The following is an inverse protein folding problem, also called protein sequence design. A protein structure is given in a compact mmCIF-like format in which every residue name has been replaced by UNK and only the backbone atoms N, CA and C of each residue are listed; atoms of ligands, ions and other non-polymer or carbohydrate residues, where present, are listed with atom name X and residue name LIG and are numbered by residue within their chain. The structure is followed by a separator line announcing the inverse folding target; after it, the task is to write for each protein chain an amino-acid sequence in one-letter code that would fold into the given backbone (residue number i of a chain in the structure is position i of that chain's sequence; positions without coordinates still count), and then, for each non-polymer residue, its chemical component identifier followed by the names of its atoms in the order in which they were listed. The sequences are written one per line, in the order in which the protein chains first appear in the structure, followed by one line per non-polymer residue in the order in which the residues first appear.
data_IF_462002154431
#
_entry.id   IF_462002154431
#
_cell.length_a   1.000
_cell.length_b   1.000
_cell.length_c   1.000
_cell.angle_alpha   90.00
_cell.angle_beta   90.00
_cell.angle_gamma   90.00
#
_symmetry.space_group_name_H-M   'P 1'
#
loop_
_entity.id
_entity.type
_entity.pdbx_description
1 polymer ?
#
# COMPACT_ATOMS: atom_id res chain seq x y z
N UNK A 1 22.22 -6.80 -10.99
CA UNK A 1 21.90 -5.56 -11.13
C UNK A 1 23.14 -4.24 -11.43
N UNK A 2 24.09 -4.27 -10.35
CA UNK A 2 25.43 -3.69 -10.95
C UNK A 2 26.26 -3.71 -11.78
N UNK A 3 26.05 -4.32 -12.40
CA UNK A 3 26.77 -4.40 -13.69
C UNK A 3 26.27 -4.27 -15.31
N UNK A 4 25.33 -3.28 -15.56
CA UNK A 4 24.33 -2.65 -16.15
C UNK A 4 24.63 -1.02 -16.03
N UNK A 5 25.96 -0.59 -15.89
CA UNK A 5 26.55 0.85 -15.46
C UNK A 5 27.52 1.29 -16.57
N UNK A 6 27.91 0.67 -17.41
CA UNK A 6 29.02 0.41 -18.10
C UNK A 6 28.87 0.39 -19.68
N UNK A 7 27.80 0.69 -20.32
CA UNK A 7 27.58 1.00 -21.42
C UNK A 7 27.67 2.29 -21.88
N UNK A 8 28.66 3.25 -21.95
CA UNK A 8 28.86 4.70 -21.93
C UNK A 8 29.06 5.01 -23.57
N UNK A 9 27.65 5.73 -24.23
CA UNK A 9 27.95 5.54 -25.99
C UNK A 9 28.72 6.92 -25.68
N UNK A 10 29.91 7.62 -26.76
CA UNK A 10 30.24 8.97 -26.62
C UNK A 10 29.67 9.05 -27.96
N UNK A 11 29.66 10.91 -27.77
CA UNK A 11 29.86 12.30 -28.94
C UNK A 11 31.17 12.47 -28.95
N UNK A 12 32.15 12.34 -29.90
CA UNK A 12 33.23 13.42 -30.27
C UNK A 12 32.78 14.55 -29.76
N UNK A 13 31.68 15.18 -29.30
CA UNK A 13 31.43 16.33 -28.51
C UNK A 13 31.50 16.50 -26.82
N UNK A 14 31.69 15.72 -26.22
CA UNK A 14 31.80 15.58 -24.85
C UNK A 14 30.66 14.77 -24.55
N UNK A 15 30.75 14.33 -23.07
CA UNK A 15 30.11 13.27 -21.84
C UNK A 15 28.82 14.03 -21.63
N UNK A 16 27.56 13.29 -22.33
CA UNK A 16 26.06 14.14 -21.44
C UNK A 16 25.16 12.90 -22.03
N UNK A 17 24.03 12.21 -21.10
CA UNK A 17 23.21 11.32 -21.00
C UNK A 17 22.47 11.58 -22.63
N UNK A 18 22.70 10.69 -23.36
CA UNK A 18 21.33 10.50 -24.11
C UNK A 18 19.86 10.05 -23.49
N UNK A 19 19.05 10.87 -23.04
CA UNK A 19 17.70 10.26 -22.49
C UNK A 19 17.17 9.62 -23.81
N UNK A 20 16.47 8.52 -24.46
CA UNK A 20 15.65 7.79 -25.27
C UNK A 20 14.01 8.37 -24.72
N UNK A 21 13.72 8.90 -25.38
CA UNK A 21 11.95 8.62 -24.95
C UNK A 21 11.63 8.24 -26.28
N UNK A 22 11.03 6.95 -25.64
CA UNK A 22 9.70 6.12 -26.93
C UNK A 22 8.89 6.28 -26.66
N UNK A 23 8.03 6.31 -28.12
CA UNK A 23 6.79 6.64 -28.26
C UNK A 23 6.30 5.23 -28.33
N UNK A 24 5.38 4.96 -27.29
CA UNK A 24 4.54 4.11 -27.05
C UNK A 24 3.77 3.53 -28.17
N UNK A 25 3.25 4.54 -29.27
CA UNK A 25 2.08 4.33 -30.04
C UNK A 25 2.33 3.56 -31.18
N UNK A 26 1.77 2.45 -31.03
CA UNK A 26 2.17 1.27 -32.73
C UNK A 26 1.73 1.95 -33.86
N UNK A 27 1.43 3.21 -33.99
CA UNK A 27 0.68 3.79 -35.41
C UNK A 27 1.80 5.41 -35.72
N UNK A 28 2.78 5.11 -34.94
CA UNK A 28 3.30 6.30 -35.56
C UNK A 28 4.38 6.08 -36.78
N UNK A 29 4.63 6.81 -37.85
CA UNK A 29 5.71 6.30 -38.50
C UNK A 29 6.84 7.14 -38.91
N UNK A 30 7.56 7.75 -37.64
CA UNK A 30 8.23 8.31 -37.50
C UNK A 30 9.25 7.77 -36.66
N UNK A 31 10.48 7.43 -37.57
CA UNK A 31 12.20 6.47 -36.92
C UNK A 31 12.55 8.01 -36.31
N UNK A 32 13.01 7.44 -35.52
CA UNK A 32 13.51 7.69 -33.99
C UNK A 32 14.53 8.60 -34.19
N UNK A 33 14.94 9.94 -34.02
CA UNK A 33 15.78 10.73 -34.62
C UNK A 33 16.27 11.08 -32.92
N UNK A 34 17.72 11.06 -32.24
CA UNK A 34 18.22 11.55 -31.66
C UNK A 34 18.71 13.01 -32.01
N UNK A 35 18.91 14.04 -31.28
CA UNK A 35 19.71 15.76 -31.34
C UNK A 35 20.52 15.21 -30.16
N UNK A 36 21.50 15.94 -31.11
CA UNK A 36 22.67 16.65 -30.14
C UNK A 36 21.91 18.12 -30.54
N UNK A 37 21.69 18.97 -29.50
CA UNK A 37 21.49 20.32 -29.27
C UNK A 37 22.66 20.82 -29.47
N UNK A 38 23.84 21.25 -30.03
CA UNK A 38 25.11 21.65 -30.08
C UNK A 38 25.59 21.49 -31.23
N UNK A 39 25.11 20.47 -32.85
CA UNK A 39 26.10 20.49 -33.55
C UNK A 39 24.92 20.12 -34.68
N UNK A 40 23.89 20.30 -34.55
CA UNK A 40 22.77 20.63 -35.89
C UNK A 40 23.16 19.42 -37.12
N UNK A 41 23.99 18.23 -37.19
CA UNK A 41 24.16 17.71 -38.15
C UNK A 41 23.10 16.23 -37.66
N UNK A 42 22.43 15.32 -38.97
CA UNK A 42 22.26 14.25 -38.58
C UNK A 42 23.52 13.14 -39.05
N UNK A 43 23.18 12.27 -38.67
CA UNK A 43 24.30 11.11 -38.63
C UNK A 43 23.25 9.80 -39.43
N UNK A 44 23.51 9.47 -40.60
CA UNK A 44 22.96 8.31 -40.87
C UNK A 44 23.65 6.72 -40.95
N UNK A 45 23.02 6.14 -40.80
CA UNK A 45 23.75 4.56 -40.31
C UNK A 45 25.00 4.35 -40.40
N UNK A 46 25.33 3.08 -39.76
CA UNK A 46 25.84 1.76 -40.28
C UNK A 46 26.14 0.53 -39.38
N UNK A 47 24.81 0.31 -38.63
CA UNK A 47 25.17 -0.71 -37.38
C UNK A 47 23.92 -1.80 -37.27
N UNK A 48 23.13 -1.64 -38.27
CA UNK A 48 21.79 -2.13 -37.79
C UNK A 48 22.18 -3.48 -38.49
N UNK A 49 22.87 -4.66 -39.25
CA UNK A 49 22.63 -5.47 -39.67
C UNK A 49 22.96 -7.29 -38.31
N UNK A 50 23.91 -6.78 -37.26
CA UNK A 50 24.09 -7.97 -36.26
C UNK A 50 23.04 -7.58 -34.84
N UNK A 51 22.30 -7.18 -34.53
CA UNK A 51 21.71 -6.92 -33.87
C UNK A 51 20.15 -8.05 -33.93
N UNK A 52 20.08 -8.34 -34.57
CA UNK A 52 18.48 -9.01 -34.87
C UNK A 52 18.57 -10.28 -34.04
N UNK A 53 19.59 -10.82 -33.92
CA UNK A 53 19.85 -12.52 -33.21
C UNK A 53 20.31 -12.25 -31.99
N UNK A 54 20.35 -11.03 -31.16
CA UNK A 54 20.73 -10.77 -30.14
C UNK A 54 19.29 -10.43 -28.90
N UNK A 55 18.16 -9.54 -29.57
CA UNK A 55 17.07 -9.23 -29.26
C UNK A 55 16.11 -10.46 -28.99
N UNK A 56 16.04 -11.05 -30.17
CA UNK A 56 15.27 -12.11 -30.03
C UNK A 56 16.23 -13.19 -28.54
N UNK A 57 17.12 -13.52 -29.09
CA UNK A 57 17.89 -14.50 -27.87
C UNK A 57 17.59 -14.34 -26.33
N UNK A 58 17.70 -11.98 -25.85
CA UNK A 58 16.92 -12.35 -24.87
C UNK A 58 15.32 -11.88 -24.78
N UNK A 59 14.84 -11.95 -25.61
CA UNK A 59 13.73 -12.30 -25.12
C UNK A 59 13.29 -13.91 -24.55
N UNK A 60 14.01 -14.61 -25.37
CA UNK A 60 13.52 -16.20 -25.28
C UNK A 60 14.51 -16.52 -23.84
N UNK A 61 15.58 -15.61 -23.38
CA UNK A 61 16.25 -16.43 -22.45
C UNK A 61 15.52 -15.16 -21.11
N UNK A 62 14.59 -14.03 -21.29
CA UNK A 62 13.66 -13.92 -20.13
C UNK A 62 12.24 -14.54 -20.17
N UNK A 63 11.99 -15.04 -21.46
CA UNK A 63 10.66 -16.07 -21.49
C UNK A 63 11.00 -17.20 -20.71
N UNK A 64 12.22 -17.98 -20.76
CA UNK A 64 12.50 -19.22 -20.56
C UNK A 64 12.66 -18.93 -18.43
N UNK A 65 13.22 -17.74 -18.44
CA UNK A 65 13.31 -17.51 -17.11
C UNK A 65 12.07 -17.25 -16.24
N UNK A 66 11.21 -16.55 -17.26
CA UNK A 66 9.94 -16.18 -16.64
C UNK A 66 8.72 -17.66 -16.44
N UNK A 67 9.18 -18.84 -17.10
CA UNK A 67 8.50 -19.66 -17.19
C UNK A 67 9.13 -21.00 -16.00
N UNK A 68 10.59 -20.89 -15.81
CA UNK A 68 11.15 -21.45 -14.63
C UNK A 68 10.80 -20.98 -13.77
N UNK A 69 10.62 -19.58 -13.10
CA UNK A 69 10.01 -18.84 -12.39
C UNK A 69 8.66 -19.43 -11.98
N UNK A 70 7.99 -18.99 -13.09
CA UNK A 70 6.27 -19.41 -12.59
C UNK A 70 6.18 -20.79 -12.57
N UNK A 71 7.36 -22.04 -12.87
CA UNK A 71 7.21 -23.23 -12.70
C UNK A 71 7.81 -23.73 -11.06
N UNK A 72 8.45 -23.02 -10.90
CA UNK A 72 9.59 -23.09 -9.18
C UNK A 72 7.86 -22.60 -8.88
N UNK A 73 7.50 -21.54 -8.84
CA UNK A 73 6.05 -20.82 -7.72
C UNK A 73 5.25 -21.93 -8.12
N UNK A 74 4.73 -22.22 -9.27
CA UNK A 74 3.39 -23.24 -9.17
C UNK A 74 4.01 -24.49 -8.56
N UNK A 75 5.02 -25.36 -8.23
CA UNK A 75 5.36 -26.66 -7.73
C UNK A 75 5.43 -26.41 -6.09
N UNK A 76 5.98 -24.91 -5.77
CA UNK A 76 6.29 -24.51 -4.62
C UNK A 76 4.56 -23.91 -3.31
N UNK A 77 4.03 -23.80 -4.57
CA UNK A 77 2.31 -23.20 -4.14
C UNK A 77 1.53 -24.67 -4.02
N UNK A 78 2.26 -25.56 -4.93
CA UNK A 78 1.48 -26.79 -4.33
C UNK A 78 2.10 -27.78 -3.40
N UNK A 79 3.36 -27.63 -3.50
CA UNK A 79 4.04 -28.03 -2.42
C UNK A 79 3.68 -27.66 -0.78
N UNK A 80 3.37 -26.00 -0.68
CA UNK A 80 2.75 -25.05 -0.18
C UNK A 80 1.41 -25.62 0.58
N UNK A 81 0.39 -25.85 -0.62
CA UNK A 81 -1.26 -26.23 -0.76
C UNK A 81 -0.92 -27.63 -0.29
N UNK A 82 -0.14 -28.60 -0.04
CA UNK A 82 -0.40 -30.30 0.58
C UNK A 82 0.22 -29.74 1.50
N UNK A 83 1.11 -29.32 2.40
CA UNK A 83 1.97 -28.87 3.69
C UNK A 83 0.47 -28.47 4.42
N UNK A 84 -0.34 -27.30 4.24
CA UNK A 84 -0.89 -26.73 4.64
C UNK A 84 -2.24 -27.69 4.39
N UNK A 85 -2.39 -28.70 3.67
CA UNK A 85 -3.61 -29.37 3.99
C UNK A 85 -3.43 -30.85 5.05
N UNK A 86 -1.76 -31.18 4.80
CA UNK A 86 -1.29 -31.81 5.89
C UNK A 86 -1.14 -31.13 7.42
N UNK A 87 -1.14 -29.76 7.62
CA UNK A 87 -1.55 -29.28 8.67
C UNK A 87 -2.42 -28.94 9.73
N UNK A 88 -3.78 -29.04 8.62
CA UNK A 88 -5.26 -28.80 8.47
C UNK A 88 -5.60 -29.83 8.95
N UNK A 89 -5.16 -31.22 8.46
CA UNK A 89 -5.73 -32.24 8.25
C UNK A 89 -5.49 -32.92 10.25
N UNK A 90 -4.08 -32.46 10.07
CA UNK A 90 -3.26 -32.93 11.54
C UNK A 90 -3.55 -32.06 12.80
N UNK A 91 -4.13 -30.88 12.61
CA UNK A 91 -4.74 -29.49 13.77
C UNK A 91 -6.12 -30.07 13.47
N UNK A 92 -7.48 -30.71 12.81
CA UNK A 92 -8.45 -31.13 12.85
C UNK A 92 -8.17 -32.64 13.71
N UNK A 93 -7.57 -33.30 13.42
CA UNK A 93 -7.09 -35.15 14.19
C UNK A 93 -6.21 -34.40 15.78
N UNK A 94 -5.70 -33.26 16.03
CA UNK A 94 -5.59 -33.34 17.50
C UNK A 94 -6.58 -31.99 17.82
N UNK A 95 -7.60 -31.67 17.44
CA UNK A 95 -8.76 -30.64 18.22
C UNK A 95 -9.35 -31.70 19.23
N UNK A 96 -9.68 -33.15 17.51
CA UNK A 96 -10.49 -33.58 18.59
C UNK A 96 -9.80 -35.16 20.10
N UNK A 97 -8.68 -34.78 19.62
CA UNK A 97 -7.70 -35.08 20.98
C UNK A 97 -7.18 -34.43 22.22
N UNK A 98 -7.60 -32.86 21.99
CA UNK A 98 -7.17 -31.53 22.98
C UNK A 98 -8.25 -31.70 24.29
N UNK A 99 -9.21 -32.49 24.38
CA UNK A 99 -9.66 -32.93 25.53
C UNK A 99 -9.13 -33.48 26.20
N UNK A 100 -7.94 -34.32 26.44
CA UNK A 100 -6.89 -35.37 27.16
C UNK A 100 -5.35 -35.16 27.61
N UNK A 101 -5.20 -34.00 26.79
CA UNK A 101 -3.39 -33.85 27.30
C UNK A 101 -3.48 -32.60 27.88
N UNK A 102 -2.28 -32.79 28.66
CA UNK A 102 -1.53 -32.22 29.60
C UNK A 102 -0.58 -31.22 29.17
N UNK A 103 -0.07 -29.86 29.56
CA UNK A 103 0.51 -29.00 28.95
C UNK A 103 1.71 -29.19 28.75
N UNK A 104 2.24 -30.66 29.42
CA UNK A 104 3.95 -31.09 28.70
C UNK A 104 3.70 -31.73 26.88
N UNK A 105 2.91 -32.12 26.81
CA UNK A 105 2.42 -32.70 25.44
C UNK A 105 2.62 -32.07 24.60
N UNK A 106 1.46 -30.79 24.70
CA UNK A 106 1.26 -29.43 23.93
C UNK A 106 2.27 -29.48 23.53
N UNK A 107 3.38 -28.78 24.41
CA UNK A 107 4.72 -28.06 24.21
C UNK A 107 5.52 -29.23 23.16
N UNK A 108 5.73 -30.39 23.32
CA UNK A 108 6.21 -31.36 22.36
C UNK A 108 5.61 -31.15 20.65
N UNK A 109 4.55 -30.96 20.89
CA UNK A 109 3.73 -31.08 19.37
C UNK A 109 4.56 -29.47 18.77
N UNK A 110 4.25 -28.38 19.52
CA UNK A 110 4.57 -27.01 19.35
C UNK A 110 6.35 -27.70 19.17
N UNK A 111 6.82 -27.57 19.52
CA UNK A 111 8.37 -27.73 19.27
C UNK A 111 8.42 -28.78 17.93
N UNK A 112 7.90 -29.40 17.48
CA UNK A 112 7.95 -30.09 16.74
C UNK A 112 7.83 -29.13 15.32
N UNK A 113 6.44 -28.67 15.64
CA UNK A 113 6.03 -27.66 14.17
C UNK A 113 7.04 -26.94 14.25
N UNK A 114 7.19 -26.03 15.10
CA UNK A 114 8.70 -24.99 14.74
C UNK A 114 10.07 -25.67 14.37
N UNK A 115 10.45 -26.77 14.60
CA UNK A 115 11.62 -27.39 13.94
C UNK A 115 11.30 -27.70 12.75
N UNK A 116 9.94 -28.52 12.61
CA UNK A 116 9.64 -28.60 10.88
C UNK A 116 9.95 -27.61 10.06
N UNK A 117 9.03 -26.37 10.80
CA UNK A 117 8.90 -25.40 10.06
C UNK A 117 10.21 -24.34 9.54
N UNK A 118 11.35 -24.38 10.62
CA UNK A 118 12.72 -24.19 10.16
C UNK A 118 13.67 -24.94 9.31
N UNK A 119 13.10 -26.12 9.03
CA UNK A 119 13.98 -27.43 8.36
C UNK A 119 13.74 -26.90 7.12
N UNK A 120 11.95 -26.87 6.46
CA UNK A 120 11.58 -26.16 5.46
C UNK A 120 11.90 -24.86 5.19
N UNK A 121 12.29 -23.83 6.00
CA UNK A 121 12.81 -22.74 5.47
C UNK A 121 14.17 -22.93 4.52
N UNK A 122 15.10 -23.15 5.60
CA UNK A 122 16.58 -23.79 5.12
C UNK A 122 16.44 -24.65 3.95
N UNK A 123 15.33 -25.40 3.48
CA UNK A 123 15.46 -26.02 2.17
C UNK A 123 14.95 -25.28 1.26
N UNK A 124 14.36 -24.47 1.48
CA UNK A 124 13.99 -23.14 0.68
C UNK A 124 15.25 -22.38 -0.18
N UNK A 125 15.79 -21.69 0.98
CA UNK A 125 17.05 -21.13 1.32
C UNK A 125 17.73 -21.74 0.11
N UNK A 126 18.18 -23.33 0.22
CA UNK A 126 18.85 -23.90 -0.72
C UNK A 126 18.60 -23.91 -1.79
N UNK A 127 17.54 -24.37 -2.02
CA UNK A 127 16.97 -24.20 -3.72
C UNK A 127 16.87 -23.06 -4.31
N UNK A 128 16.77 -22.05 -3.45
CA UNK A 128 16.93 -20.56 -3.99
C UNK A 128 18.27 -20.24 -4.11
N UNK A 129 19.26 -20.55 -3.48
CA UNK A 129 20.74 -20.12 -3.62
C UNK A 129 20.84 -20.98 -4.69
N UNK A 130 21.19 -22.51 -5.20
CA UNK A 130 21.14 -23.24 -6.33
C UNK A 130 20.88 -22.69 -7.46
N UNK A 131 19.40 -22.14 -7.37
CA UNK A 131 18.83 -21.73 -8.67
C UNK A 131 19.35 -20.27 -8.91
N UNK A 132 19.72 -19.37 -8.09
CA UNK A 132 20.60 -18.16 -8.35
C UNK A 132 22.12 -18.66 -8.91
N UNK A 133 22.48 -19.62 -8.50
CA UNK A 133 24.13 -19.89 -8.94
C UNK A 133 24.00 -20.20 -10.52
N UNK A 134 22.73 -21.69 -10.73
CA UNK A 134 22.67 -21.82 -11.72
C UNK A 134 22.35 -20.54 -13.13
N UNK A 135 21.61 -19.45 -12.98
CA UNK A 135 21.60 -18.13 -13.19
C UNK A 135 22.75 -17.67 -13.34
N UNK A 136 23.46 -17.24 -12.42
CA UNK A 136 24.75 -16.59 -12.69
C UNK A 136 25.45 -17.13 -13.57
N UNK A 137 25.63 -18.74 -13.48
CA UNK A 137 26.48 -19.66 -14.63
C UNK A 137 25.80 -19.32 -16.36
N UNK A 138 24.64 -19.36 -16.15
CA UNK A 138 24.10 -19.10 -17.49
C UNK A 138 24.61 -17.97 -17.87
N UNK A 139 24.13 -16.50 -17.06
CA UNK A 139 24.33 -15.66 -17.54
C UNK A 139 25.99 -14.98 -18.07
N UNK A 140 26.86 -15.78 -17.10
CA UNK A 140 28.25 -15.62 -17.47
C UNK A 140 28.94 -16.30 -18.45
N UNK A 141 28.05 -17.60 -19.06
CA UNK A 141 28.73 -18.02 -20.05
C UNK A 141 27.70 -17.72 -21.74
N UNK A 142 26.96 -16.22 -21.27
CA UNK A 142 26.22 -15.72 -22.49
C UNK A 142 26.76 -14.57 -22.20
N UNK A 143 27.74 -14.10 -21.34
CA UNK A 143 28.40 -13.08 -21.37
C UNK A 143 29.66 -13.56 -22.20
N UNK A 144 30.72 -14.45 -22.26
CA UNK A 144 31.45 -15.00 -22.82
C UNK A 144 31.23 -15.16 -24.21
N UNK A 145 30.28 -15.73 -24.68
CA UNK A 145 29.84 -16.12 -26.35
C UNK A 145 29.45 -14.68 -27.31
N UNK A 146 29.23 -13.98 -25.93
CA UNK A 146 28.78 -12.15 -26.91
C UNK A 146 30.18 -11.05 -27.34
N UNK A 147 31.46 -12.14 -26.33
CA UNK A 147 32.65 -11.45 -26.14
C UNK A 147 33.59 -11.88 -27.83
N UNK A 148 33.96 -10.88 -28.51
CA UNK A 148 34.57 -11.28 -29.60
C UNK A 148 35.85 -12.25 -29.22
N UNK A 149 36.63 -13.34 -30.14
CA UNK A 149 37.45 -13.55 -29.88
C UNK A 149 38.85 -12.66 -30.48
N UNK A 150 39.34 -12.33 -29.56
CA UNK A 150 40.98 -11.46 -30.13
C UNK A 150 41.04 -10.77 -29.15
N UNK A 151 41.17 -10.60 -27.92
CA UNK A 151 42.12 -9.42 -27.27
C UNK A 151 43.43 -10.11 -26.40
N UNK A 152 44.37 -10.50 -27.30
CA UNK A 152 45.67 -10.70 -26.63
C UNK A 152 46.05 -9.97 -25.55
N UNK A 153 46.44 -10.90 -23.96
CA UNK A 153 46.64 -10.29 -23.03
C UNK A 153 48.81 -9.94 -23.41
N UNK A 154 49.07 -8.99 -22.73
CA UNK A 154 50.50 -8.47 -22.16
C UNK A 154 50.75 -9.66 -20.85
N UNK A 155 51.88 -10.28 -21.19
CA UNK A 155 52.27 -10.77 -20.08
C UNK A 155 53.36 -9.98 -19.16
N UNK A 156 53.34 -10.19 -18.12
CA UNK A 156 54.52 -9.87 -17.00
C UNK A 156 54.62 -9.53 -15.65
N UNK A 157 54.61 -10.73 -14.96
CA UNK A 157 55.54 -10.33 -13.40
C UNK A 157 54.38 -9.84 -12.05
N UNK A 158 53.93 -9.65 -11.59
CA UNK A 158 54.49 -9.76 -10.13
C UNK A 158 54.27 -10.24 -9.06
N UNK A 159 54.96 -11.40 -8.76
CA UNK A 159 55.04 -11.86 -7.07
C UNK A 159 55.71 -10.55 -6.32
N UNK A 160 54.47 -10.10 -5.93
CA UNK A 160 54.63 -8.94 -4.70
C UNK A 160 53.19 -8.35 -4.27
N UNK A 161 52.49 -8.51 -4.44
CA UNK A 161 50.77 -7.77 -3.96
C UNK A 161 50.20 -8.89 -3.38
N UNK A 162 50.70 -10.03 -2.20
CA UNK A 162 49.58 -10.17 -1.30
C UNK A 162 49.60 -9.25 0.02
N UNK A 163 50.73 -8.63 0.30
CA UNK A 163 50.53 -8.23 1.60
C UNK A 163 49.71 -6.95 1.72
N UNK A 164 49.73 -6.08 0.39
CA UNK A 164 48.89 -4.92 0.80
C UNK A 164 47.23 -5.52 0.92
N UNK A 165 46.71 -6.31 0.50
CA UNK A 165 45.77 -6.57 0.46
C UNK A 165 44.92 -6.88 2.12
N UNK A 166 45.84 -6.94 2.79
CA UNK A 166 45.32 -7.05 3.85
C UNK A 166 44.55 -6.00 4.70
N UNK A 167 45.67 -4.81 5.00
CA UNK A 167 45.18 -3.47 5.09
C UNK A 167 44.36 -2.79 4.30
N UNK A 168 43.88 -2.79 3.31
CA UNK A 168 43.17 -2.50 2.96
C UNK A 168 41.61 -2.49 2.63
N UNK A 169 41.23 -4.41 3.62
CA UNK A 169 40.06 -4.85 3.70
C UNK A 169 39.46 -4.05 5.13
N UNK A 170 40.19 -3.52 5.99
CA UNK A 170 39.77 -3.03 7.37
C UNK A 170 39.51 -1.82 6.82
N UNK A 171 40.05 -1.17 6.29
CA UNK A 171 39.34 0.24 5.75
C UNK A 171 38.26 0.26 4.95
N UNK A 172 38.56 -0.58 4.05
CA UNK A 172 36.88 -0.91 3.37
C UNK A 172 36.22 -1.55 3.99
N UNK A 173 36.35 -2.17 4.91
CA UNK A 173 35.37 -2.82 6.28
C UNK A 173 34.47 -1.82 7.32
N UNK A 174 35.28 -0.80 7.36
CA UNK A 174 34.79 0.04 8.52
C UNK A 174 34.10 1.19 7.68
N UNK A 175 34.30 1.61 6.10
CA UNK A 175 33.72 2.04 5.15
C UNK A 175 32.68 1.60 4.82
N UNK A 176 32.67 0.37 4.62
CA UNK A 176 30.93 -0.67 3.97
C UNK A 176 30.04 -0.81 5.58
N UNK A 177 30.79 -0.48 6.74
CA UNK A 177 29.94 -0.58 7.81
C UNK A 177 29.13 1.10 8.23
N UNK A 178 30.32 1.95 7.63
CA UNK A 178 29.98 3.34 7.96
C UNK A 178 28.48 3.54 6.92
N UNK A 179 29.12 3.32 6.18
CA UNK A 179 27.93 2.87 4.25
C UNK A 179 27.00 2.47 4.59
N UNK A 180 26.95 1.23 5.30
CA UNK A 180 26.41 0.44 5.84
C UNK A 180 25.00 1.42 7.15
N UNK A 181 25.63 1.56 7.32
CA UNK A 181 24.36 2.55 8.79
C UNK A 181 24.12 3.80 8.56
N UNK A 182 25.12 4.43 7.01
CA UNK A 182 24.50 5.70 6.57
C UNK A 182 23.30 5.45 5.54
N UNK A 183 23.53 3.89 4.83
CA UNK A 183 22.54 3.19 4.01
C UNK A 183 20.86 3.17 4.73
N UNK A 184 21.58 2.25 6.33
CA UNK A 184 20.64 2.30 7.16
C UNK A 184 19.56 3.10 7.80
N UNK A 185 20.45 4.72 7.31
CA UNK A 185 19.95 5.80 7.87
C UNK A 185 19.22 6.75 6.79
N UNK A 186 20.20 6.13 5.32
CA UNK A 186 19.35 6.68 4.37
C UNK A 186 17.72 5.76 3.56
N UNK A 187 17.81 4.59 3.80
CA UNK A 187 17.00 3.73 3.84
C UNK A 187 15.66 4.13 4.78
N UNK A 188 15.60 5.38 5.24
CA UNK A 188 14.72 6.16 6.23
C UNK A 188 14.47 7.45 5.82
N UNK A 189 14.56 7.35 4.21
CA UNK A 189 14.28 8.52 3.69
C UNK A 189 12.48 7.85 2.95
N UNK A 190 11.67 8.49 3.43
CA UNK A 190 10.58 7.11 3.62
C UNK A 190 9.95 7.28 2.52
N UNK A 191 9.87 5.19 2.42
CA UNK A 191 9.28 4.78 1.47
C UNK A 191 7.84 5.81 1.16
N UNK A 192 8.00 6.42 -0.17
CA UNK A 192 6.71 6.94 -0.42
C UNK A 192 5.50 5.49 -0.93
N UNK A 193 4.61 5.39 0.09
CA UNK A 193 3.36 3.90 -0.72
C UNK A 193 3.15 4.78 -1.39
N UNK A 194 3.02 3.94 -2.79
CA UNK A 194 2.19 4.00 -3.99
C UNK A 194 0.65 3.98 -4.12
N UNK A 195 0.44 4.10 -2.41
CA UNK A 195 -0.52 3.32 -1.83
C UNK A 195 -1.70 3.53 -0.96
N UNK A 196 -1.38 4.91 -0.23
CA UNK A 196 -1.72 5.32 0.43
C UNK A 196 -3.24 6.85 0.22
N UNK A 197 -3.83 6.96 0.60
CA UNK A 197 -4.71 8.54 0.56
C UNK A 197 -3.70 9.20 0.95
N UNK A 198 -2.70 9.30 2.08
CA UNK A 198 -2.18 10.54 2.19
C UNK A 198 -0.80 10.30 1.50
N UNK A 199 -0.86 9.52 0.64
CA UNK A 199 0.29 9.67 -0.70
C UNK A 199 -0.28 11.16 -1.67
N UNK A 200 -1.61 10.96 -1.89
CA UNK A 200 -2.74 12.12 -2.66
C UNK A 200 -3.18 12.77 -1.87
N UNK A 201 -3.01 13.41 -0.21
CA UNK A 201 -3.72 14.37 -0.13
C UNK A 201 -1.56 15.12 -0.16
N UNK A 202 -0.71 14.66 0.58
CA UNK A 202 0.41 15.31 0.35
C UNK A 202 1.13 15.96 -1.00
N UNK A 203 0.40 15.26 -2.32
CA UNK A 203 0.91 16.08 -3.53
C UNK A 203 0.05 17.60 -3.72
N UNK A 204 -1.15 17.49 -2.71
CA UNK A 204 -1.94 19.00 -2.39
C UNK A 204 -0.94 19.68 -1.69
N UNK A 205 -0.09 20.71 -2.37
CA UNK A 205 0.11 21.90 -1.22
C UNK A 205 0.08 22.38 -0.20
N UNK A 206 -1.74 23.09 -0.64
CA UNK A 206 -2.72 23.36 -0.15
C UNK A 206 -4.05 22.79 -0.17
N UNK A 207 -4.65 21.53 0.66
CA UNK A 207 -5.57 20.86 1.00
C UNK A 207 -6.40 21.47 0.32
N UNK A 208 -6.87 23.00 0.76
CA UNK A 208 -8.11 23.66 0.83
C UNK A 208 -8.20 24.80 -1.04
N UNK A 209 -6.90 24.55 -1.27
CA UNK A 209 -6.81 25.88 -1.97
C UNK A 209 -7.05 24.90 -3.69
N UNK A 210 -8.63 25.08 -4.40
CA UNK A 210 -8.80 24.75 -5.49
C UNK A 210 -8.22 25.61 -6.64
N UNK A 211 -7.26 26.88 -6.21
CA UNK A 211 -6.35 27.06 -7.33
C UNK A 211 -5.32 26.38 -8.21
N UNK A 212 -5.85 25.51 -8.35
CA UNK A 212 -5.10 24.05 -9.20
C UNK A 212 -4.29 25.29 -10.69
N UNK A 213 -3.70 24.52 -10.51
CA UNK A 213 -2.09 24.56 -11.76
C UNK A 213 -3.49 24.83 -12.73
N UNK A 214 -2.91 26.22 -13.64
CA UNK A 214 -3.93 26.74 -14.86
C UNK A 214 -3.62 25.99 -15.52
N UNK A 215 -2.82 24.89 -15.77
CA UNK A 215 -3.36 23.83 -17.27
C UNK A 215 -4.09 22.39 -16.27
N UNK A 216 -4.90 22.71 -15.08
CA UNK A 216 -6.10 21.75 -14.86
C UNK A 216 -7.21 22.30 -15.50
N UNK A 217 -7.44 21.49 -16.34
CA UNK A 217 -9.01 21.77 -16.90
C UNK A 217 -10.19 21.49 -15.79
N UNK A 218 -10.82 22.69 -15.61
CA UNK A 218 -12.15 22.08 -14.95
C UNK A 218 -13.32 21.98 -15.65
N UNK A 219 -14.44 21.88 -14.89
CA UNK A 219 -15.92 22.13 -15.53
C UNK A 219 -16.82 21.98 -14.17
N UNK A 220 -17.97 22.82 -14.53
CA UNK A 220 -19.12 23.18 -14.19
C UNK A 220 -19.85 22.03 -14.03
N UNK A 221 -20.44 21.39 -12.91
CA UNK A 221 -21.41 20.51 -13.13
C UNK A 221 -22.57 20.99 -11.44
N UNK A 222 -23.72 20.18 -11.77
CA UNK A 222 -24.84 20.56 -10.78
C UNK A 222 -24.98 19.13 -10.42
N UNK A 223 -25.14 19.38 -9.12
CA UNK A 223 -25.20 17.90 -8.45
C UNK A 223 -26.42 17.46 -7.22
N UNK A 224 -27.22 17.25 -7.31
CA UNK A 224 -28.02 16.42 -6.27
C UNK A 224 -27.13 16.50 -5.09
N UNK A 225 -27.14 16.70 -3.93
CA UNK A 225 -26.72 16.16 -2.83
C UNK A 225 -27.79 15.09 -1.44
N UNK A 226 -27.30 13.99 -1.30
CA UNK A 226 -27.09 13.04 -0.25
C UNK A 226 -26.58 12.90 0.47
N UNK A 227 -27.10 12.95 2.10
CA UNK A 227 -26.31 12.11 3.01
C UNK A 227 -26.83 10.87 3.09
N UNK A 228 -25.86 10.30 4.17
CA UNK A 228 -26.10 8.36 4.56
C UNK A 228 -26.16 8.44 5.81
N UNK A 229 -26.95 7.63 6.43
CA UNK A 229 -27.14 7.67 8.04
C UNK A 229 -27.12 6.22 8.10
N UNK A 230 -26.72 5.22 8.70
CA UNK A 230 -27.11 3.86 9.66
C UNK A 230 -28.49 4.43 10.99
N UNK A 231 -29.26 3.62 10.31
CA UNK A 231 -30.32 3.90 11.51
C UNK A 231 -29.61 3.08 12.39
N UNK A 232 -30.30 3.83 14.06
CA UNK A 232 -29.56 3.52 15.06
C UNK A 232 -29.67 2.45 15.63
N UNK A 233 -31.49 2.04 15.42
CA UNK A 233 -31.61 0.58 16.11
C UNK A 233 -30.76 -0.67 15.40
N UNK A 234 -30.81 -0.67 14.33
CA UNK A 234 -30.23 -1.36 13.06
C UNK A 234 -28.74 -1.26 13.69
N UNK A 235 -27.72 -0.49 13.81
CA UNK A 235 -26.37 0.00 14.57
C UNK A 235 -26.41 -0.78 15.68
N UNK A 236 -26.70 -0.47 16.74
CA UNK A 236 -27.26 -1.05 18.03
C UNK A 236 -27.37 -2.75 18.21
N UNK A 237 -28.09 -2.70 17.37
CA UNK A 237 -28.73 -4.36 17.41
C UNK A 237 -27.49 -5.63 16.66
N UNK A 238 -26.94 -4.68 16.00
CA UNK A 238 -26.05 -6.20 15.09
C UNK A 238 -24.60 -4.98 15.10
N UNK A 239 -23.97 -4.48 16.18
CA UNK A 239 -22.90 -3.76 16.82
C UNK A 239 -21.75 -4.88 16.92
N UNK A 240 -21.84 -5.95 17.40
CA UNK A 240 -21.29 -7.32 17.52
C UNK A 240 -21.13 -7.78 16.16
N UNK A 241 -21.87 -7.64 14.93
CA UNK A 241 -21.65 -8.89 14.05
C UNK A 241 -22.42 -7.23 12.71
N UNK A 242 -21.09 -7.03 12.48
CA UNK A 242 -21.31 -5.41 11.29
C UNK A 242 -21.91 -5.87 9.77
N UNK A 243 -21.31 -7.46 9.74
CA UNK A 243 -22.07 -7.72 8.09
C UNK A 243 -23.43 -8.04 8.02
N UNK A 244 -24.63 -8.03 9.26
CA UNK A 244 -25.77 -7.95 9.51
C UNK A 244 -26.36 -6.60 8.82
N UNK A 245 -25.25 -5.57 8.73
CA UNK A 245 -26.14 -4.09 8.53
C UNK A 245 -25.91 -4.17 6.93
N UNK A 246 -27.14 -4.01 6.12
CA UNK A 246 -27.44 -4.04 5.26
C UNK A 246 -28.16 -2.76 4.27
N UNK A 247 -27.69 -2.41 3.37
CA UNK A 247 -28.10 -1.30 2.25
C UNK A 247 -29.15 -2.20 1.41
N UNK A 248 -30.28 -1.87 1.43
CA UNK A 248 -30.96 -0.22 1.70
C UNK A 248 -31.93 -0.21 3.50
N UNK A 249 -31.70 -1.29 3.53
CA UNK A 249 -32.73 -1.16 4.76
C UNK A 249 -32.31 -0.97 5.86
N UNK A 250 -31.27 -1.19 6.13
CA UNK A 250 -30.78 -0.32 7.42
C UNK A 250 -29.69 1.35 7.53
N UNK A 251 -30.34 1.67 6.50
CA UNK A 251 -29.44 2.69 5.85
C UNK A 251 -30.88 3.94 5.76
N UNK A 252 -30.62 5.38 5.81
CA UNK A 252 -31.39 6.60 5.69
C UNK A 252 -30.71 7.31 4.87
N UNK A 253 -31.31 7.39 3.53
CA UNK A 253 -30.57 8.47 2.61
C UNK A 253 -31.99 9.58 2.66
N UNK A 254 -30.60 10.77 3.04
CA UNK A 254 -31.30 12.36 3.01
C UNK A 254 -30.87 13.08 1.94
N UNK A 255 -31.82 13.48 1.35
CA UNK A 255 -31.69 15.03 0.17
C UNK A 255 -31.51 16.11 1.45
N UNK A 256 -30.43 16.61 0.84
CA UNK A 256 -29.57 17.72 1.11
C UNK A 256 -30.19 19.07 0.33
N UNK A 257 -29.55 18.97 -0.40
CA UNK A 257 -29.71 20.26 -1.53
C UNK A 257 -28.93 19.55 -3.07
N UNK A 258 -29.96 21.04 -4.06
CA UNK A 258 -29.01 20.72 -5.06
C UNK A 258 -27.72 21.93 -5.28
N UNK A 259 -26.48 21.48 -5.53
CA UNK A 259 -25.65 22.86 -6.00
C UNK A 259 -25.05 22.48 -7.12
N UNK A 260 -24.53 23.46 -7.85
CA UNK A 260 -23.35 24.33 -8.81
C UNK A 260 -22.45 24.13 -8.16
N UNK A 261 -21.35 22.59 -8.45
CA UNK A 261 -20.13 22.93 -8.04
C UNK A 261 -19.08 23.12 -9.21
N UNK A 262 -17.70 23.17 -9.11
CA UNK A 262 -16.68 23.33 -10.22
C UNK A 262 -15.99 21.95 -9.58
N UNK A 263 -15.85 20.78 -10.52
CA UNK A 263 -14.79 20.15 -10.83
C UNK A 263 -13.71 19.89 -11.37
N UNK A 264 -12.63 19.39 -11.46
CA UNK A 264 -11.60 18.87 -12.44
C UNK A 264 -12.42 17.75 -13.43
N UNK A 265 -12.01 18.34 -14.25
CA UNK A 265 -12.31 17.42 -15.88
C UNK A 265 -11.50 15.58 -15.45
N UNK A 266 -10.37 15.98 -14.73
CA UNK A 266 -9.30 14.20 -15.12
C UNK A 266 -9.25 14.19 -13.77
N UNK A 267 -9.17 12.97 -12.81
CA UNK A 267 -8.50 12.77 -12.07
C UNK A 267 -7.15 13.26 -11.81
N UNK A 268 -7.41 13.79 -10.39
CA UNK A 268 -6.09 14.08 -10.11
C UNK A 268 -4.96 13.84 -9.05
N UNK A 269 -5.28 12.65 -8.84
CA UNK A 269 -4.37 11.55 -8.28
C UNK A 269 -5.34 9.90 -8.69
N UNK A 270 -4.57 9.19 -8.14
CA UNK A 270 -5.13 7.63 -8.23
C UNK A 270 -4.88 6.89 -6.80
N UNK A 271 -5.53 6.14 -6.49
CA UNK A 271 -4.94 4.61 -5.73
C UNK A 271 -4.75 4.06 -6.53
N UNK A 272 -4.88 2.34 -5.50
CA UNK A 272 -5.25 1.42 -6.16
C UNK A 272 -6.28 0.66 -6.18
N UNK A 273 -7.01 1.38 -6.01
CA UNK A 273 -8.55 1.02 -6.21
C UNK A 273 -9.56 2.23 -6.58
N UNK A 274 -9.25 3.40 -6.41
CA UNK A 274 -9.72 4.78 -7.26
C UNK A 274 -9.49 5.80 -7.71
N UNK A 275 -10.17 6.46 -8.43
CA UNK A 275 -9.32 7.59 -9.05
C UNK A 275 -10.18 8.73 -8.21
N UNK A 276 -9.52 10.12 -8.07
CA UNK A 276 -9.60 11.14 -7.41
C UNK A 276 -9.47 12.38 -8.10
N UNK A 277 -10.76 13.24 -7.86
CA UNK A 277 -11.29 14.41 -8.80
C UNK A 277 -11.12 15.60 -7.45
N UNK A 278 -10.86 16.55 -7.92
CA UNK A 278 -11.32 17.66 -6.88
C UNK A 278 -12.50 18.52 -7.05
N UNK A 279 -13.40 18.68 -5.93
CA UNK A 279 -14.59 19.47 -6.38
C UNK A 279 -14.36 20.74 -5.40
N UNK A 280 -15.32 21.47 -5.74
CA UNK A 280 -15.37 23.13 -5.11
C UNK A 280 -16.94 23.83 -5.07
N UNK A 281 -17.31 23.37 -4.31
CA UNK A 281 -18.52 24.75 -4.10
C UNK A 281 -18.24 25.64 -3.14
N UNK A 282 -18.22 26.84 -4.28
CA UNK A 282 -18.47 27.91 -4.27
C UNK A 282 -19.32 28.69 -3.22
N UNK A 283 -18.69 29.60 -1.97
CA UNK A 283 -19.75 30.30 -0.93
C UNK A 283 -19.19 31.71 -1.03
N UNK A 284 -20.28 32.39 -1.43
CA UNK A 284 -20.67 33.67 -1.41
C UNK A 284 -20.16 34.26 -0.72
N UNK A 285 -19.73 33.63 0.61
CA UNK A 285 -19.75 34.79 2.07
C UNK A 285 -18.74 34.20 2.84
N UNK A 286 -18.51 32.92 2.52
CA UNK A 286 -17.55 31.99 3.29
C UNK A 286 -16.22 31.57 2.67
N UNK A 287 -15.09 30.63 2.94
CA UNK A 287 -14.65 30.29 2.22
C UNK A 287 -14.64 29.06 1.55
N UNK A 288 -14.49 28.71 0.45
CA UNK A 288 -14.61 27.29 -0.52
C UNK A 288 -14.74 25.87 0.01
N UNK A 289 -15.84 25.40 0.13
CA UNK A 289 -15.80 23.81 0.63
C UNK A 289 -15.22 23.19 -0.68
N UNK A 290 -13.56 22.57 -0.22
CA UNK A 290 -13.55 21.41 -1.54
C UNK A 290 -13.39 20.01 -1.00
N UNK A 291 -13.49 19.44 -1.38
CA UNK A 291 -14.04 18.18 -1.45
C UNK A 291 -13.01 17.05 -2.50
N UNK A 292 -12.76 15.74 -2.03
CA UNK A 292 -12.28 14.87 -2.78
C UNK A 292 -13.58 14.01 -3.26
N UNK A 293 -13.56 13.64 -5.04
CA UNK A 293 -14.69 13.18 -4.91
C UNK A 293 -13.78 11.11 -5.19
N UNK A 294 -14.28 10.17 -5.10
CA UNK A 294 -14.02 9.43 -5.29
C UNK A 294 -14.86 8.31 -6.02
N UNK A 295 -14.30 7.68 -7.03
CA UNK A 295 -14.92 6.85 -8.18
C UNK A 295 -13.86 5.36 -8.38
N UNK A 296 -14.23 4.40 -8.88
CA UNK A 296 -13.33 3.11 -8.46
C UNK A 296 -12.84 3.44 -10.08
N UNK A 297 -11.40 2.72 -10.13
CA UNK A 297 -10.79 2.94 -11.47
C UNK A 297 -11.72 1.99 -12.57
N UNK A 298 -10.95 3.33 -13.75
CA UNK A 298 -12.24 2.95 -15.13
C UNK A 298 -13.15 4.10 -15.84
N UNK A 299 -12.74 5.39 -15.15
CA UNK A 299 -13.69 6.47 -15.31
C UNK A 299 -15.30 6.12 -15.17
N UNK A 300 -15.89 5.34 -15.12
CA UNK A 300 -17.33 5.66 -14.50
C UNK A 300 -17.72 5.21 -13.15
N UNK A 301 -18.92 6.18 -13.20
CA UNK A 301 -19.58 6.62 -11.97
C UNK A 301 -20.32 5.46 -11.57
N UNK A 302 -20.10 5.29 -10.27
CA UNK A 302 -21.56 4.23 -9.34
C UNK A 302 -22.82 4.43 -10.66
N UNK A 303 -23.24 3.35 -10.68
CA UNK A 303 -24.62 3.18 -11.50
C UNK A 303 -25.53 3.55 -11.14
N UNK A 304 -25.51 3.09 -9.54
CA UNK A 304 -26.94 2.91 -8.77
C UNK A 304 -26.35 3.79 -7.17
N UNK A 305 -27.03 4.47 -6.71
CA UNK A 305 -26.91 4.96 -5.04
C UNK A 305 -26.60 4.00 -3.94
N UNK A 306 -27.22 2.99 -4.41
CA UNK A 306 -26.89 1.67 -3.53
C UNK A 306 -25.42 1.21 -3.86
N UNK A 307 -24.66 0.99 -4.78
CA UNK A 307 -23.24 0.71 -5.22
C UNK A 307 -22.29 1.86 -4.37
N UNK A 308 -22.92 3.26 -4.39
CA UNK A 308 -22.12 4.12 -3.96
C UNK A 308 -22.38 3.90 -2.44
N UNK A 309 -23.46 4.10 -2.16
CA UNK A 309 -23.59 4.12 -0.37
C UNK A 309 -22.63 2.37 0.28
N UNK A 310 -23.06 1.16 -0.87
CA UNK A 310 -21.92 -0.05 -0.29
C UNK A 310 -20.06 0.15 -0.27
N UNK A 311 -19.73 1.05 -0.96
CA UNK A 311 -18.37 1.76 -1.19
C UNK A 311 -18.13 2.43 -0.01
N UNK A 312 -19.09 3.20 0.31
CA UNK A 312 -19.13 4.09 1.78
C UNK A 312 -19.11 3.00 2.94
N UNK A 313 -19.76 1.83 3.17
CA UNK A 313 -20.07 1.25 4.30
C UNK A 313 -19.34 1.21 5.42
N UNK A 314 -17.81 0.95 4.96
CA UNK A 314 -16.50 0.66 6.35
C UNK A 314 -16.91 2.57 7.12
N UNK A 315 -16.92 3.47 5.79
CA UNK A 315 -16.90 4.98 6.47
C UNK A 315 -18.06 5.10 7.43
N UNK A 316 -19.01 4.23 6.52
CA UNK A 316 -20.82 4.70 7.39
C UNK A 316 -20.05 4.18 8.81
N UNK A 317 -20.25 3.00 9.48
CA UNK A 317 -20.05 2.08 9.95
C UNK A 317 -18.62 2.84 11.40
N UNK A 318 -17.79 3.53 10.65
CA UNK A 318 -16.99 4.09 11.38
C UNK A 318 -17.03 4.85 11.95
N UNK A 319 -18.09 5.93 11.15
CA UNK A 319 -18.49 7.07 11.88
C UNK A 319 -19.86 7.10 13.14
N UNK A 320 -20.52 5.79 12.69
CA UNK A 320 -21.54 5.55 14.26
C UNK A 320 -20.56 5.25 15.25
N UNK A 321 -19.75 4.22 15.00
CA UNK A 321 -18.61 4.00 16.10
C UNK A 321 -18.04 5.04 16.97
N UNK A 322 -17.53 5.98 15.96
CA UNK A 322 -16.78 6.92 17.00
C UNK A 322 -17.72 7.82 17.68
N UNK A 323 -19.17 8.15 17.00
CA UNK A 323 -19.87 8.96 17.74
C UNK A 323 -20.31 7.98 19.33
N UNK A 324 -20.31 6.78 19.21
CA UNK A 324 -20.96 6.26 20.34
C UNK A 324 -19.77 5.95 21.01
N UNK A 325 -18.35 5.99 21.22
CA UNK A 325 -16.76 5.97 22.03
C UNK A 325 -16.84 7.28 22.34
N UNK A 326 -16.92 8.28 21.48
CA UNK A 326 -16.50 9.96 22.14
C UNK A 326 -17.93 10.40 22.99
N UNK A 327 -18.94 9.72 22.47
CA UNK A 327 -20.26 9.77 23.95
C UNK A 327 -20.11 9.50 24.75
N UNK A 328 -19.58 8.26 24.92
CA UNK A 328 -19.55 6.94 26.61
C UNK A 328 -18.39 8.10 27.34
N UNK A 329 -17.30 8.01 26.53
CA UNK A 329 -15.83 8.91 27.20
C UNK A 329 -16.50 9.84 27.28
N UNK A 330 -16.72 11.30 27.05
CA UNK A 330 -17.45 12.11 27.70
C UNK A 330 -18.63 12.04 28.82
N UNK A 331 -19.04 11.10 28.67
CA UNK A 331 -20.09 10.52 29.82
C UNK A 331 -19.64 10.39 31.10
N UNK A 332 -18.28 10.07 30.79
CA UNK A 332 -17.35 9.31 32.01
C UNK A 332 -16.39 10.60 32.23
N UNK A 333 -16.53 11.87 31.82
CA UNK A 333 -15.84 12.91 32.62
C UNK A 333 -14.32 12.99 31.73
N UNK A 334 -14.27 12.57 30.21
CA UNK A 334 -13.02 12.43 29.73
C UNK A 334 -13.16 13.33 28.44
N UNK A 335 -13.03 14.70 28.66
CA UNK A 335 -12.51 15.50 27.90
C UNK A 335 -11.66 15.33 26.38
N UNK A 336 -12.16 14.75 25.42
CA UNK A 336 -11.58 13.75 24.56
C UNK A 336 -11.76 15.62 23.21
N UNK A 337 -10.53 15.23 22.44
CA UNK A 337 -10.41 16.24 21.14
C UNK A 337 -12.05 15.80 20.55
N UNK A 338 -13.14 16.90 19.66
CA UNK A 338 -13.68 16.53 18.99
C UNK A 338 -13.43 15.94 18.17
N UNK A 339 -12.65 14.40 17.84
CA UNK A 339 -12.80 13.72 16.83
C UNK A 339 -14.09 13.10 16.32
N UNK A 340 -14.10 12.80 14.86
CA UNK A 340 -14.80 12.17 14.01
C UNK A 340 -14.57 12.05 12.40
N UNK A 341 -15.29 11.13 11.82
CA UNK A 341 -14.96 10.84 10.92
C UNK A 341 -15.88 12.42 10.30
N UNK A 342 -15.03 12.66 9.17
CA UNK A 342 -15.14 13.44 7.56
C UNK A 342 -16.82 13.00 7.15
N UNK A 343 -17.49 14.05 6.67
CA UNK A 343 -18.92 14.14 6.23
C UNK A 343 -17.99 13.54 4.47
N UNK A 344 -18.97 12.43 4.51
CA UNK A 344 -19.53 12.00 3.02
C UNK A 344 -20.66 12.33 2.78
N UNK A 345 -20.96 11.99 1.61
CA UNK A 345 -21.61 12.66 0.33
C UNK A 345 -21.85 12.02 -0.84
N UNK A 346 -23.34 11.35 -0.98
CA UNK A 346 -23.33 10.96 -2.51
C UNK A 346 -23.84 12.03 -2.98
N UNK A 347 -23.01 12.04 -4.68
CA UNK A 347 -23.59 13.12 -5.39
C UNK A 347 -24.11 12.56 -6.82
N UNK A 348 -25.27 12.75 -7.00
CA UNK A 348 -25.90 12.68 -8.18
C UNK A 348 -25.72 13.44 -9.51
N UNK A 349 -25.32 13.21 -10.65
CA UNK A 349 -25.10 13.78 -11.54
C UNK A 349 -26.38 13.48 -12.19
N UNK A 350 -26.72 12.62 -12.43
CA UNK A 350 -27.81 11.73 -13.87
C UNK A 350 -28.54 10.91 -13.12
N UNK A 351 -29.64 10.08 -13.37
CA UNK A 351 -30.18 9.02 -12.69
C UNK A 351 -29.39 7.59 -12.35
N UNK A 352 -28.45 7.87 -13.69
CA UNK A 352 -27.55 6.40 -13.34
C UNK A 352 -26.21 6.61 -12.71
N UNK A 353 -25.67 7.96 -12.08
CA UNK A 353 -24.10 8.34 -12.44
C UNK A 353 -24.08 9.13 -11.06
N UNK A 354 -23.45 8.15 -9.76
CA UNK A 354 -23.36 8.43 -8.68
C UNK A 354 -22.02 8.63 -8.52
N UNK A 355 -21.33 10.04 -7.65
CA UNK A 355 -20.15 9.67 -6.88
C UNK A 355 -20.49 9.79 -5.03
N UNK A 356 -19.03 9.63 -5.12
CA UNK A 356 -18.94 9.75 -3.42
C UNK A 356 -18.09 10.92 -3.38
N UNK A 357 -18.29 12.07 -2.51
CA UNK A 357 -17.29 12.97 -2.07
C UNK A 357 -17.07 13.09 -0.38
N UNK A 358 -16.01 12.94 0.15
CA UNK A 358 -15.05 13.48 1.07
C UNK A 358 -15.03 15.07 1.49
N UNK A 359 -15.24 15.05 2.29
CA UNK A 359 -14.84 16.89 2.89
C UNK A 359 -13.55 16.96 3.12
N UNK A 360 -12.50 17.57 1.96
CA UNK A 360 -11.54 18.09 2.88
C UNK A 360 -10.78 19.48 3.45
N UNK A 361 -10.08 19.21 4.46
CA UNK A 361 -9.55 19.74 5.82
C UNK A 361 -8.17 20.19 5.55
N UNK A 362 -8.17 21.42 5.86
CA UNK A 362 -6.60 22.43 5.82
C UNK A 362 -5.83 22.05 7.27
N UNK A 363 -4.90 21.31 7.19
CA UNK A 363 -3.80 21.07 8.03
C UNK A 363 -2.98 19.71 7.44
N UNK A 364 -1.91 19.53 8.23
CA UNK A 364 -1.46 18.04 8.37
C UNK A 364 -2.06 17.03 8.12
N UNK A 365 -1.73 16.29 7.58
CA UNK A 365 -2.32 14.69 6.84
C UNK A 365 -1.74 14.18 7.83
N UNK A 366 -2.32 13.16 9.05
CA UNK A 366 -1.28 12.10 9.75
C UNK A 366 -2.24 10.57 10.10
N UNK A 367 -0.97 9.59 9.67
CA UNK A 367 -1.75 8.70 9.35
C UNK A 367 -1.76 7.72 11.14
N UNK A 368 -2.56 7.28 12.02
CA UNK A 368 -2.69 7.11 13.83
C UNK A 368 -1.88 5.75 13.87
N UNK A 369 -2.74 5.07 12.80
CA UNK A 369 -2.30 3.30 12.58
C UNK A 369 -2.73 3.31 11.47
N UNK A 370 -2.70 1.76 10.77
CA UNK A 370 -2.88 1.54 9.52
C UNK A 370 -3.91 0.08 9.79
N UNK A 371 -4.27 -1.01 8.52
CA UNK A 371 -4.55 -2.29 8.51
C UNK A 371 -3.58 -3.39 8.76
N UNK A 372 -2.45 -3.02 9.11
CA UNK A 372 -1.34 -4.15 8.83
C UNK A 372 -0.55 -3.69 10.13
N UNK A 373 -0.57 -3.44 11.36
CA UNK A 373 0.28 -2.83 12.29
C UNK A 373 0.95 -1.72 12.38
N UNK A 374 0.92 -1.24 11.82
CA UNK A 374 1.73 0.21 12.17
C UNK A 374 0.75 0.85 13.28
N UNK A 375 1.10 1.50 13.90
CA UNK A 375 1.12 2.23 15.29
C UNK A 375 2.21 3.80 15.51
N UNK A 376 1.43 5.01 15.26
CA UNK A 376 2.28 6.10 15.50
C UNK A 376 2.86 6.04 16.77
N UNK A 377 4.12 6.19 17.03
CA UNK A 377 4.57 6.31 17.87
C UNK A 377 4.39 7.63 18.87
N UNK A 378 4.39 8.34 18.46
CA UNK A 378 3.75 10.21 19.09
C UNK A 378 2.81 9.56 20.06
N UNK A 379 2.90 9.99 21.30
CA UNK A 379 2.63 9.94 22.89
C UNK A 379 1.83 11.36 22.81
N UNK A 380 0.43 11.81 21.71
CA UNK A 380 -0.18 12.74 22.27
C UNK A 380 -1.78 12.53 22.29
N UNK A 381 -2.20 13.23 22.82
CA UNK A 381 -4.56 12.69 23.22
C UNK A 381 -4.79 12.40 22.13
N UNK A 382 -5.00 13.04 21.27
CA UNK A 382 -5.54 13.11 19.63
C UNK A 382 -4.87 11.31 18.66
N UNK A 383 -3.80 11.19 19.32
CA UNK A 383 -2.83 9.44 18.59
C UNK A 383 -3.68 8.49 19.58
N UNK A 384 -3.51 8.80 21.33
CA UNK A 384 -4.05 7.63 22.08
C UNK A 384 -5.30 7.64 21.85
N UNK A 385 -6.21 8.84 21.92
CA UNK A 385 -8.01 8.40 21.42
C UNK A 385 -7.84 7.52 20.27
N UNK A 386 -7.26 7.93 19.03
CA UNK A 386 -7.70 6.90 17.86
C UNK A 386 -7.05 5.14 18.63
N UNK A 387 -5.85 5.01 18.93
CA UNK A 387 -5.87 3.68 18.83
C UNK A 387 -6.96 3.17 20.34
N UNK A 388 -7.27 4.02 21.07
CA UNK A 388 -8.17 3.44 22.26
C UNK A 388 -9.48 3.34 21.24
N UNK A 389 -9.81 3.99 20.50
CA UNK A 389 -10.70 3.58 19.78
C UNK A 389 -10.95 2.57 18.30
N UNK A 390 -9.50 2.20 18.00
CA UNK A 390 -9.81 0.83 17.44
C UNK A 390 -9.27 -0.28 18.27
N UNK A 391 -9.24 -0.41 19.73
CA UNK A 391 -8.89 -1.10 20.42
C UNK A 391 -10.63 -1.77 20.92
N UNK A 392 -11.63 -0.17 21.27
CA UNK A 392 -12.75 -0.13 21.49
C UNK A 392 -13.56 -0.97 20.60
N UNK A 393 -13.47 -0.99 19.32
CA UNK A 393 -13.96 -1.95 18.40
C UNK A 393 -14.14 -2.99 18.59
N UNK A 394 -12.61 -3.78 18.90
CA UNK A 394 -12.10 -4.87 18.87
C UNK A 394 -12.90 -5.47 20.25
N UNK A 395 -13.16 -5.32 21.24
CA UNK A 395 -13.77 -5.76 22.73
C UNK A 395 -15.56 -5.31 22.04
N UNK A 396 -15.86 -4.55 21.89
CA UNK A 396 -17.05 -4.21 21.50
C UNK A 396 -17.61 -5.18 20.78
N UNK A 397 -17.06 -5.34 19.58
CA UNK A 397 -17.16 -6.78 18.89
C UNK A 397 -17.12 -8.29 19.01
N UNK A 398 -16.65 -8.14 19.98
CA UNK A 398 -16.21 -10.07 20.59
C UNK A 398 -15.17 -10.32 19.81
N UNK A 399 -14.45 -9.44 19.67
CA UNK A 399 -13.15 -10.02 18.90
C UNK A 399 -13.23 -10.22 17.17
N UNK A 400 -14.74 -9.37 16.92
CA UNK A 400 -14.63 -10.31 15.42
C UNK A 400 -14.70 -9.20 14.35
N UNK A 401 -14.44 -8.43 14.73
CA UNK A 401 -13.86 -7.66 13.64
C UNK A 401 -12.95 -6.14 14.97
N UNK A 402 -12.01 -5.18 13.53
CA UNK A 402 -11.87 -4.09 14.12
C UNK A 402 -11.73 -2.90 12.88
N UNK A 403 -11.56 -1.40 13.35
CA UNK A 403 -11.74 -0.60 12.62
C UNK A 403 -10.53 0.17 12.66
N UNK A 404 -9.91 0.16 11.88
CA UNK A 404 -8.28 0.69 11.77
C UNK A 404 -8.30 1.66 10.95
N UNK A 405 -6.76 1.98 9.94
CA UNK A 405 -6.44 2.81 8.97
C UNK A 405 -6.79 4.50 9.41
N UNK A 406 -6.95 4.63 10.82
CA UNK A 406 -7.45 5.81 11.58
C UNK A 406 -6.42 7.06 11.08
N UNK A 407 -6.73 7.85 10.33
CA UNK A 407 -5.80 8.80 9.22
C UNK A 407 -6.72 10.18 8.91
N UNK A 408 -6.11 11.39 8.96
CA UNK A 408 -6.82 12.57 8.68
C UNK A 408 -6.22 13.56 8.80
N UNK A 409 -7.02 14.62 9.00
CA UNK A 409 -6.12 16.07 9.53
C UNK A 409 -6.98 16.84 10.69
N UNK A 410 -5.59 16.65 11.37
CA UNK A 410 -6.48 17.35 13.26
C UNK A 410 -7.88 16.40 13.46
N UNK A 411 -8.89 16.77 14.09
CA UNK A 411 -9.74 15.61 14.47
C UNK A 411 -10.36 15.20 13.32
N UNK A 412 -10.20 15.15 11.70
CA UNK A 412 -11.25 14.76 11.09
C UNK A 412 -10.70 13.76 10.05
N UNK A 413 -11.36 12.32 10.60
CA UNK A 413 -11.11 11.32 10.00
C UNK A 413 -11.47 10.87 8.81
N UNK A 414 -11.16 9.85 7.90
CA UNK A 414 -11.56 9.63 6.94
C UNK A 414 -10.76 8.61 6.65
N UNK A 415 -11.94 7.54 5.33
CA UNK A 415 -10.92 6.20 4.29
C UNK A 415 -10.89 5.17 5.63
N UNK A 416 -11.65 5.16 6.45
CA UNK A 416 -11.11 3.98 7.39
C UNK A 416 -11.47 2.17 6.96
N UNK A 417 -10.62 1.38 7.40
CA UNK A 417 -10.80 0.07 7.24
C UNK A 417 -10.88 -0.83 8.21
N UNK A 418 -11.90 -1.72 7.97
CA UNK A 418 -12.48 -2.51 8.63
C UNK A 418 -11.92 -4.08 8.50
N UNK A 419 -10.88 -4.40 9.12
CA UNK A 419 -10.65 -5.81 9.75
C UNK A 419 -11.16 -6.74 9.83
N UNK A 420 -12.28 -8.17 9.61
CA UNK A 420 -12.99 -8.62 9.66
C UNK A 420 -12.08 -10.03 10.53
N UNK A 421 -12.81 -11.23 10.80
CA UNK A 421 -12.01 -12.41 11.33
C UNK A 421 -12.50 -13.43 10.12
N UNK A 422 -13.28 -13.00 9.04
CA UNK A 422 -13.35 -13.70 7.70
C UNK A 422 -12.61 -13.18 6.55
N UNK A 423 -11.99 -11.73 6.65
CA UNK A 423 -10.95 -11.14 5.44
C UNK A 423 -12.05 -10.86 4.49
N UNK A 424 -13.38 -10.30 4.39
CA UNK A 424 -14.93 -10.13 3.40
C UNK A 424 -15.01 -9.17 4.24
N UNK A 425 -14.66 -8.01 3.90
CA UNK A 425 -15.46 -6.98 4.81
C UNK A 425 -15.40 -5.81 3.52
N UNK A 426 -14.18 -5.65 2.86
CA UNK A 426 -13.62 -4.68 1.42
C UNK A 426 -12.28 -5.89 0.98
N UNK A 427 -12.20 -5.15 0.06
CA UNK A 427 -10.61 -5.22 -0.56
C UNK A 427 -9.37 -4.88 0.36
N UNK A 428 -9.55 -4.60 1.44
CA UNK A 428 -8.59 -3.81 1.81
C UNK A 428 -8.78 -4.65 3.16
N UNK A 429 -9.56 -5.38 3.38
CA UNK A 429 -9.71 -6.15 4.44
C UNK A 429 -8.91 -7.69 5.16
N UNK A 430 -7.59 -7.35 5.63
CA UNK A 430 -6.70 -8.28 6.13
C UNK A 430 -7.04 -9.44 6.87
N UNK A 431 -8.59 -9.27 7.02
CA UNK A 431 -8.46 -10.99 7.86
C UNK A 431 -7.98 -10.87 9.12
N UNK A 432 -7.96 -12.34 9.58
CA UNK A 432 -7.31 -12.47 11.11
C UNK A 432 -5.56 -11.95 11.29
N UNK A 433 -5.20 -11.81 9.80
CA UNK A 433 -3.58 -11.43 9.98
C UNK A 433 -3.37 -9.54 10.34
N UNK A 434 -4.61 -9.08 9.76
CA UNK A 434 -4.87 -7.60 10.09
C UNK A 434 -5.19 -7.31 11.66
N UNK A 435 -5.66 -8.24 11.89
CA UNK A 435 -6.11 -8.29 13.51
C UNK A 435 -5.11 -8.53 14.20
N UNK A 436 -4.06 -9.85 14.27
CA UNK A 436 -3.10 -10.35 14.71
C UNK A 436 -2.11 -9.10 14.98
N UNK A 437 -1.95 -8.59 13.33
CA UNK A 437 -0.74 -7.51 13.86
C UNK A 437 -0.87 -6.28 14.39
N UNK A 438 -2.09 -5.96 14.57
CA UNK A 438 -2.74 -4.49 14.97
C UNK A 438 -2.67 -5.08 17.13
N UNK A 439 -3.41 -5.91 17.25
CA UNK A 439 -3.00 -6.42 18.55
C UNK A 439 -1.89 -6.77 19.16
N UNK A 440 -0.52 -7.33 18.41
CA UNK A 440 0.42 -7.45 18.91
C UNK A 440 1.50 -6.08 18.88
N UNK A 441 1.45 -5.05 18.03
CA UNK A 441 1.84 -3.83 17.58
C UNK A 441 1.20 -3.23 19.14
N UNK A 442 -0.33 -2.72 19.38
CA UNK A 442 -1.18 -2.03 20.41
C UNK A 442 -0.56 -2.51 21.91
N UNK A 443 -0.37 -3.95 21.96
CA UNK A 443 0.17 -4.19 23.43
C UNK A 443 1.10 -3.63 24.25
N UNK A 444 2.18 -3.22 23.12
CA UNK A 444 3.37 -2.66 23.65
C UNK A 444 3.16 -1.15 24.23
N UNK A 445 2.27 -0.63 23.71
CA UNK A 445 1.59 0.66 24.44
C UNK A 445 0.51 0.36 25.48
N UNK A 446 0.18 -0.41 25.80
CA UNK A 446 -1.44 -0.70 25.93
C UNK A 446 -1.49 -0.34 27.90
N UNK A 447 -0.18 -0.76 28.72
CA UNK A 447 -0.19 0.03 30.05
C UNK A 447 0.08 1.21 30.33
N UNK A 448 0.89 2.03 29.26
CA UNK A 448 1.58 3.21 29.80
C UNK A 448 0.67 4.16 28.83
N UNK A 449 0.19 3.71 27.82
CA UNK A 449 -0.52 5.24 26.97
C UNK A 449 -2.35 4.95 27.20
N UNK A 450 -2.84 3.48 26.88
CA UNK A 450 -4.20 3.31 26.38
C UNK A 450 -4.71 2.80 28.10
N UNK A 451 -4.18 1.91 28.67
CA UNK A 451 -4.96 1.23 29.91
C UNK A 451 -6.20 2.40 30.76
N UNK A 452 -5.52 4.25 30.93
CA UNK A 452 -6.75 4.69 31.72
C UNK A 452 -7.38 5.31 30.80
N UNK A 453 -7.61 5.09 29.28
CA UNK A 453 -9.14 5.49 29.06
C UNK A 453 -9.74 3.61 28.62
N UNK A 454 -9.08 2.74 28.40
CA UNK A 454 -9.93 1.50 28.94
C UNK A 454 -10.73 1.28 29.70
N UNK A 455 -9.74 1.66 30.96
CA UNK A 455 -10.02 1.42 32.36
C UNK A 455 -11.73 2.57 32.39
N UNK A 456 -11.70 3.64 32.08
CA UNK A 456 -12.67 4.80 31.78
C UNK A 456 -13.90 4.23 31.16
N UNK A 457 -13.77 3.54 29.99
CA UNK A 457 -14.81 3.14 29.19
C UNK A 457 -15.44 1.35 30.06
N UNK A 458 -14.72 0.82 30.85
CA UNK A 458 -15.25 -0.44 31.67
C UNK A 458 -14.66 -1.44 30.84
N UNK A 459 -14.20 -1.09 30.04
CA UNK A 459 -13.39 -2.06 28.44
C UNK A 459 -12.37 -2.72 29.13
N UNK A 460 -12.01 -3.93 29.07
CA UNK A 460 -11.14 -4.87 29.53
C UNK A 460 -10.56 -5.84 28.25
N UNK A 461 -8.99 -4.90 27.99
CA UNK A 461 -8.51 -5.34 26.61
C UNK A 461 -7.62 -6.81 26.85
#
# INVERSE_FOLDING_TARGET
MNQIRNLKIYCSCGEMNLFQQVCLSKSCKAVNRAYCLKCDKRIEHLACQNNLKDENGLIHFFEDIGEKQNFILRNNKKKFNELTSKLRDKCQYNQQRLQELNESKLKTIIDEIFQFQNEFEKGLEKEIQIFSKEMDTKLHNWIKELSPPNAQQPSISESQEHEKRKTKRSAQNEAAQQLGDQIYRASRAPKIPQDSFEAVIKFLLDQTDFNLDPRIDTIQNKFIFFSVEINQQSFESNIAQIQNIRFPNDYTVIYQHDRSCIRTLKPIAFSKYNEFYLMKIKNSNFQDEVFFLKMPIGGQTYSSMNEAIQDCRSHLISKRFMQKFVSQLNGKGCKTPPIGFSDLLILQENEKSFWIAERLYKGDYVTFNNNAGYINSDDNLLNNVAQVFSIYTYIISKFQYLICNLQGVGSFLTDPIINTVEGNFGETDLGIDGLSEYVISVERFRETRYQKYLDMLDVKF
#
